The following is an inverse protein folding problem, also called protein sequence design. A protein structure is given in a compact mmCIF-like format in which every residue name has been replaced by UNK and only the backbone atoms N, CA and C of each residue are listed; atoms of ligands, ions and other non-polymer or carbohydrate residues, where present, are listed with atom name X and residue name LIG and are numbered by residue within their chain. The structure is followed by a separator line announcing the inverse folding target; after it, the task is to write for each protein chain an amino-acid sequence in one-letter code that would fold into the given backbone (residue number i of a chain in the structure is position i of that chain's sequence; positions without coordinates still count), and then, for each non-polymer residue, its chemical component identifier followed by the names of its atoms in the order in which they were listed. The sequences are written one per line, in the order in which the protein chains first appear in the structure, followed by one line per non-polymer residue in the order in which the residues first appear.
data_IF_250974002913
#
_entry.id   IF_250974002913
#
_cell.length_a   1.000
_cell.length_b   1.000
_cell.length_c   1.000
_cell.angle_alpha   90.00
_cell.angle_beta   90.00
_cell.angle_gamma   90.00
#
_symmetry.space_group_name_H-M   'P 1'
#
loop_
_entity.id
_entity.type
_entity.pdbx_description
1 polymer ?
#
# COMPACT_ATOMS: atom_id res chain seq x y z
N UNK A 1 9.51 -0.49 11.36
CA UNK A 1 10.88 -0.24 11.20
C UNK A 1 11.82 -1.44 10.04
N UNK A 2 11.89 -1.44 9.05
CA UNK A 2 12.49 -2.07 8.61
C UNK A 2 13.89 -2.00 7.28
N UNK A 3 14.48 -3.34 6.76
CA UNK A 3 15.44 -3.43 6.00
C UNK A 3 14.76 -3.03 4.76
N UNK A 4 15.42 -2.65 3.51
CA UNK A 4 15.21 -2.74 2.25
C UNK A 4 15.21 -3.97 1.56
N UNK A 5 16.27 -4.91 2.20
CA UNK A 5 16.66 -6.14 1.52
C UNK A 5 15.74 -7.28 2.08
N UNK A 6 15.26 -7.03 3.03
CA UNK A 6 14.06 -7.89 3.87
C UNK A 6 12.47 -7.75 2.97
N UNK A 7 12.34 -6.19 3.05
CA UNK A 7 11.27 -6.29 1.97
C UNK A 7 11.32 -6.33 0.32
N UNK A 8 12.55 -6.72 0.20
CA UNK A 8 12.59 -7.31 -1.10
C UNK A 8 12.46 -8.78 -1.14
N UNK A 9 12.98 -9.58 -0.12
CA UNK A 9 12.68 -11.13 -0.03
C UNK A 9 11.73 -11.30 0.07
N UNK A 10 10.41 -10.99 0.97
CA UNK A 10 9.44 -11.11 1.10
C UNK A 10 8.07 -10.44 0.18
N UNK A 11 9.10 -9.32 -1.08
CA UNK A 11 7.70 -8.88 -1.75
C UNK A 11 6.90 -8.17 -1.09
N UNK A 12 7.22 -7.54 0.03
CA UNK A 12 6.51 -6.72 1.56
C UNK A 12 5.42 -5.69 0.56
N UNK A 13 4.05 -5.84 1.39
CA UNK A 13 3.39 -5.21 0.72
C UNK A 13 2.23 -4.08 2.15
N UNK A 14 1.99 -2.95 2.34
CA UNK A 14 1.04 -2.79 2.90
C UNK A 14 -0.24 -2.06 2.87
N UNK A 15 -0.94 -1.19 3.75
CA UNK A 15 -2.19 -0.91 3.32
C UNK A 15 -2.10 0.13 2.58
N UNK A 16 -0.60 0.93 1.78
CA UNK A 16 -1.25 1.48 0.55
C UNK A 16 -0.25 0.88 -0.53
N UNK A 17 -0.56 -0.65 -0.29
CA UNK A 17 -0.37 -1.29 -1.93
C UNK A 17 -1.86 -1.53 -2.69
N UNK A 18 -2.86 -0.31 -2.89
CA UNK A 18 -3.64 -0.99 -3.31
C UNK A 18 -3.35 0.56 -4.66
N UNK A 19 -2.88 1.63 -3.77
CA UNK A 19 -2.17 2.47 -5.40
C UNK A 19 -0.89 2.33 -5.77
N UNK A 20 0.19 2.28 -5.12
CA UNK A 20 1.15 1.71 -5.15
C UNK A 20 1.85 0.48 -5.74
N UNK A 21 0.98 -0.43 -4.97
CA UNK A 21 1.32 -1.66 -5.47
C UNK A 21 2.89 -2.42 -4.42
N UNK A 22 3.22 -3.35 -4.97
CA UNK A 22 3.77 -4.03 -3.62
C UNK A 22 5.52 -3.62 -3.62
N UNK A 23 6.50 -3.94 -2.98
CA UNK A 23 7.74 -3.83 -3.22
C UNK A 23 8.56 -4.18 -4.55
N UNK A 24 7.97 -5.12 -5.09
CA UNK A 24 8.59 -5.95 -6.36
C UNK A 24 8.52 -4.77 -7.58
N UNK A 25 7.03 -4.53 -7.46
CA UNK A 25 7.08 -3.40 -8.38
C UNK A 25 7.94 -2.32 -8.74
N UNK A 26 8.75 -2.15 -8.11
CA UNK A 26 9.96 -0.93 -7.63
C UNK A 26 11.21 -1.78 -7.87
N UNK A 27 11.12 -2.88 -8.07
CA UNK A 27 12.78 -3.45 -8.26
C UNK A 27 13.28 -3.85 -9.64
N UNK A 28 14.08 -3.11 -10.40
CA UNK A 28 14.87 -2.88 -11.50
C UNK A 28 15.56 -4.13 -11.40
N UNK A 29 16.61 -4.37 -11.00
CA UNK A 29 17.81 -4.85 -10.44
C UNK A 29 18.02 -5.53 -9.15
N UNK A 30 18.99 -6.64 -9.27
CA UNK A 30 19.91 -7.05 -8.32
C UNK A 30 20.92 -7.69 -8.43
N UNK A 31 21.90 -7.32 -7.61
CA UNK A 31 22.77 -8.06 -7.26
C UNK A 31 22.90 -9.23 -6.17
N UNK A 32 23.13 -10.55 -6.31
CA UNK A 32 22.58 -12.10 -5.54
C UNK A 32 23.58 -12.68 -5.27
N UNK A 33 24.02 -13.50 -3.95
CA UNK A 33 24.95 -14.56 -3.88
C UNK A 33 24.15 -15.48 -3.76
N UNK A 34 23.85 -16.57 -4.77
CA UNK A 34 23.73 -18.02 -5.22
C UNK A 34 24.19 -19.01 -3.99
N UNK A 35 23.24 -20.02 -3.58
CA UNK A 35 23.79 -21.14 -2.62
C UNK A 35 25.40 -21.89 -3.01
N UNK A 36 25.82 -21.42 -4.56
CA UNK A 36 27.12 -21.80 -4.50
C UNK A 36 28.09 -20.31 -4.18
N UNK A 37 27.56 -19.97 -3.71
CA UNK A 37 28.33 -18.79 -3.55
C UNK A 37 28.95 -17.40 -4.96
N UNK A 38 28.08 -18.00 -5.98
CA UNK A 38 28.28 -17.18 -7.37
C UNK A 38 27.55 -15.66 -7.31
N UNK A 39 28.09 -14.78 -7.56
CA UNK A 39 27.62 -13.22 -7.71
C UNK A 39 26.81 -13.32 -8.90
N UNK A 40 25.52 -13.03 -8.81
CA UNK A 40 24.72 -13.30 -10.21
C UNK A 40 24.20 -11.47 -10.32
N UNK A 41 24.13 -10.82 -11.65
CA UNK A 41 23.58 -9.65 -11.77
C UNK A 41 22.19 -9.80 -12.80
N UNK A 42 21.30 -9.48 -12.12
CA UNK A 42 20.07 -9.32 -12.74
C UNK A 42 19.57 -7.79 -13.08
N UNK A 43 19.39 -7.84 -14.42
CA UNK A 43 18.38 -5.98 -14.51
C UNK A 43 19.36 -4.98 -14.43
N UNK A 44 19.31 -3.98 -13.88
CA UNK A 44 19.73 -2.69 -13.80
C UNK A 44 19.11 -1.39 -13.71
N UNK A 45 20.01 -0.28 -13.89
CA UNK A 45 19.27 1.01 -14.05
C UNK A 45 19.01 1.57 -15.32
N UNK A 46 18.13 0.22 -16.13
CA UNK A 46 17.03 0.75 -17.75
C UNK A 46 15.99 0.68 -17.07
N UNK A 47 15.40 1.73 -18.13
CA UNK A 47 13.88 1.66 -17.62
C UNK A 47 13.14 0.71 -18.56
N UNK A 48 13.65 0.04 -19.35
CA UNK A 48 12.83 -0.98 -20.15
C UNK A 48 13.89 -1.83 -20.31
N UNK A 49 13.60 -3.24 -19.59
CA UNK A 49 14.24 -4.82 -20.02
C UNK A 49 13.39 -5.65 -20.34
N UNK A 50 13.67 -5.75 -21.64
CA UNK A 50 12.12 -7.00 -22.00
C UNK A 50 12.99 -8.20 -22.59
N UNK A 51 14.18 -8.29 -22.61
CA UNK A 51 15.06 -9.66 -23.34
C UNK A 51 15.00 -10.63 -22.02
N UNK A 52 14.72 -11.71 -22.64
CA UNK A 52 14.75 -12.83 -21.41
C UNK A 52 13.41 -13.40 -20.70
N UNK A 53 13.88 -14.22 -19.21
CA UNK A 53 13.35 -14.42 -18.34
C UNK A 53 13.33 -13.68 -17.35
N UNK A 54 12.16 -13.29 -16.93
CA UNK A 54 12.00 -12.14 -15.89
C UNK A 54 12.78 -13.00 -13.93
N UNK A 55 13.88 -12.98 -14.32
CA UNK A 55 14.61 -13.45 -12.86
C UNK A 55 14.52 -12.86 -11.54
N UNK A 56 14.28 -11.20 -12.10
CA UNK A 56 14.05 -10.07 -11.30
C UNK A 56 12.80 -10.55 -10.48
N UNK A 57 11.96 -10.95 -10.67
CA UNK A 57 10.30 -11.23 -9.72
C UNK A 57 10.78 -12.45 -9.46
N UNK A 58 10.82 -13.43 -10.14
CA UNK A 58 11.36 -14.41 -9.49
C UNK A 58 12.09 -14.49 -8.16
N UNK A 59 13.19 -14.04 -7.77
CA UNK A 59 13.99 -13.80 -6.97
C UNK A 59 13.42 -12.93 -5.96
N UNK A 60 12.47 -11.76 -6.23
CA UNK A 60 11.52 -11.40 -5.06
C UNK A 60 10.55 -11.97 -4.76
N UNK A 61 10.69 -11.73 -3.16
CA UNK A 61 9.58 -12.67 -2.18
C UNK A 61 10.32 -13.84 -2.37
N UNK A 62 11.37 -14.16 -2.85
CA UNK A 62 11.97 -15.69 -2.50
C UNK A 62 12.33 -16.35 -0.89
N UNK A 63 12.37 -14.96 -0.02
CA UNK A 63 12.03 -15.27 0.97
C UNK A 63 13.63 -16.00 1.42
N UNK A 64 15.00 -15.61 0.61
CA UNK A 64 16.16 -15.92 1.20
C UNK A 64 16.21 -17.45 0.38
N UNK A 65 15.26 -17.95 -0.24
CA UNK A 65 15.66 -19.44 -0.76
C UNK A 65 16.14 -19.14 -2.08
N UNK A 66 16.56 -18.77 -2.35
CA UNK A 66 17.11 -18.55 -3.44
C UNK A 66 18.88 -17.71 -3.57
N UNK A 67 18.59 -16.83 -2.85
CA UNK A 67 19.85 -16.42 -2.58
C UNK A 67 19.58 -14.99 -1.83
N UNK A 68 21.16 -14.57 -1.46
CA UNK A 68 21.25 -13.04 -0.84
C UNK A 68 21.39 -12.13 -1.13
N UNK A 69 20.16 -11.25 -1.49
CA UNK A 69 20.27 -9.65 -1.63
C UNK A 69 21.44 -8.99 -1.37
N UNK A 70 22.52 -8.52 -2.20
CA UNK A 70 23.80 -7.90 -2.05
C UNK A 70 23.49 -6.64 -2.13
N UNK A 71 22.94 -6.21 -3.84
CA UNK A 71 22.93 -4.74 -3.95
C UNK A 71 21.15 -4.55 -4.60
N UNK A 72 20.20 -4.01 -4.49
CA UNK A 72 19.42 -3.97 -5.12
C UNK A 72 19.23 -2.58 -5.34
N UNK A 73 18.56 -2.22 -6.65
CA UNK A 73 18.63 -1.00 -7.81
C UNK A 73 16.73 -0.60 -8.02
N UNK A 74 16.42 0.01 -7.38
CA UNK A 74 14.69 0.55 -6.73
C UNK A 74 14.90 1.70 -8.38
N UNK A 75 13.15 1.37 -8.63
CA UNK A 75 12.84 3.00 -9.38
C UNK A 75 12.34 3.44 -8.22
N UNK A 76 12.16 4.94 -8.27
CA UNK A 76 11.71 5.88 -7.06
C UNK A 76 10.90 6.72 -8.62
N UNK A 77 9.45 7.15 -7.03
CA UNK A 77 8.46 8.36 -7.62
C UNK A 77 8.70 9.25 -6.89
N UNK A 78 7.75 10.58 -7.64
CA UNK A 78 7.88 11.88 -6.47
C UNK A 78 7.15 11.50 -5.35
N UNK A 79 7.51 12.03 -4.25
CA UNK A 79 6.98 12.06 -3.12
C UNK A 79 5.50 13.32 -3.66
N UNK A 80 4.63 12.53 -3.12
CA UNK A 80 3.39 13.34 -3.13
C UNK A 80 3.14 14.47 -2.18
N UNK A 81 3.03 15.93 -2.49
CA UNK A 81 3.53 16.77 -1.70
C UNK A 81 2.11 17.12 -0.84
N UNK A 82 0.98 16.23 -0.92
CA UNK A 82 -0.01 16.59 0.48
C UNK A 82 -0.81 15.23 0.55
N UNK A 83 -1.40 14.51 1.76
CA UNK A 83 -2.34 13.38 2.09
C UNK A 83 -3.11 14.49 2.50
N UNK A 84 -4.33 13.42 2.55
CA UNK A 84 -5.59 13.64 3.68
C UNK A 84 -6.12 12.53 4.00
N UNK A 85 -6.40 12.19 5.72
CA UNK A 85 -6.98 11.08 5.91
C UNK A 85 -7.90 11.37 5.97
N UNK A 86 -8.87 10.75 5.85
CA UNK A 86 -10.49 10.77 6.01
C UNK A 86 -11.23 8.96 7.31
N UNK A 87 -11.89 9.58 7.71
CA UNK A 87 -12.33 8.62 9.27
C UNK A 87 -13.65 8.52 9.10
N UNK A 88 -14.19 7.64 8.72
CA UNK A 88 -16.19 7.50 8.56
C UNK A 88 -15.70 6.28 9.08
N UNK A 89 -17.29 6.87 9.91
CA UNK A 89 -18.18 5.73 10.85
C UNK A 89 -19.19 5.39 10.11
N UNK A 90 -19.51 3.89 10.24
CA UNK A 90 -20.77 3.12 9.46
C UNK A 90 -21.61 2.26 10.68
N UNK A 91 -22.77 2.53 10.53
CA UNK A 91 -23.73 1.80 11.36
C UNK A 91 -23.80 0.17 11.13
N UNK A 92 -23.00 -0.14 10.26
CA UNK A 92 -22.97 -1.35 9.66
C UNK A 92 -21.87 -1.74 8.94
N UNK A 93 -21.28 -2.95 8.80
CA UNK A 93 -20.17 -3.18 8.35
C UNK A 93 -20.67 -3.57 6.71
N UNK A 94 -21.41 -4.08 6.08
CA UNK A 94 -22.10 -3.96 4.65
C UNK A 94 -21.76 -3.32 4.27
N UNK A 95 -22.14 -2.11 4.90
CA UNK A 95 -22.39 -0.41 4.45
C UNK A 95 -21.10 0.07 4.35
N UNK A 96 -20.14 -0.30 4.74
CA UNK A 96 -18.42 -0.10 5.28
C UNK A 96 -18.23 -0.73 3.81
N UNK A 97 -18.39 -1.97 3.92
CA UNK A 97 -17.31 -3.24 2.46
C UNK A 97 -17.97 -2.37 1.15
N UNK A 98 -19.50 -1.99 1.01
CA UNK A 98 -20.10 -1.89 -0.36
C UNK A 98 -19.70 -0.81 -0.51
N UNK A 99 -18.94 0.32 0.20
CA UNK A 99 -18.68 1.47 -0.26
C UNK A 99 -17.33 2.07 -1.14
N UNK A 100 -16.45 0.69 -0.73
CA UNK A 100 -15.12 0.79 -1.12
C UNK A 100 -14.73 0.67 -2.84
N UNK A 101 -15.28 -0.26 -3.51
CA UNK A 101 -15.47 -0.44 -4.90
C UNK A 101 -16.41 0.56 -5.39
N UNK A 102 -17.03 1.31 -4.77
CA UNK A 102 -18.02 2.72 -5.60
C UNK A 102 -16.99 3.84 -5.44
N UNK A 103 -15.71 4.03 -4.64
CA UNK A 103 -15.28 4.35 -4.56
C UNK A 103 -14.50 4.71 -5.85
N UNK A 104 -13.26 3.63 -6.07
CA UNK A 104 -12.72 3.07 -7.00
C UNK A 104 -13.74 3.36 -8.36
N UNK A 105 -14.69 2.92 -8.50
CA UNK A 105 -15.79 2.47 -9.75
C UNK A 105 -16.29 3.42 -10.18
N UNK A 106 -17.03 4.24 -9.52
CA UNK A 106 -18.24 5.80 -9.84
C UNK A 106 -17.30 7.13 -9.54
N UNK A 107 -16.19 7.05 -8.57
CA UNK A 107 -15.88 8.07 -7.87
C UNK A 107 -14.48 8.10 -8.88
N UNK A 108 -13.91 7.00 -9.64
CA UNK A 108 -13.08 7.30 -10.73
C UNK A 108 -11.73 7.28 -9.46
N UNK A 109 -11.44 7.26 -8.33
CA UNK A 109 -10.91 7.71 -7.25
C UNK A 109 -9.79 6.17 -6.72
N UNK A 110 -8.79 6.45 -6.80
CA UNK A 110 -7.59 5.15 -6.04
C UNK A 110 -7.01 5.40 -4.93
N UNK A 111 -7.70 5.27 -3.70
CA UNK A 111 -6.94 5.78 -2.47
C UNK A 111 -5.62 4.85 -2.64
N UNK A 112 -5.23 5.65 -1.36
CA UNK A 112 -3.56 5.55 -1.06
C UNK A 112 -3.86 4.23 -0.23
N UNK A 113 -4.36 4.65 1.22
CA UNK A 113 -5.12 3.48 1.72
C UNK A 113 -6.22 3.09 1.88
N UNK A 114 -6.73 2.22 2.01
CA UNK A 114 -8.55 1.96 2.55
C UNK A 114 -8.09 0.57 3.85
N UNK A 115 -7.93 1.20 5.04
CA UNK A 115 -8.00 0.24 6.35
C UNK A 115 -9.69 0.19 6.70
N UNK A 116 -9.90 -1.24 7.12
CA UNK A 116 -11.29 -1.44 7.65
C UNK A 116 -11.00 -1.80 9.38
N UNK A 117 -12.01 -1.62 10.35
CA UNK A 117 -12.07 -1.43 11.73
C UNK A 117 -13.30 -2.19 11.87
N UNK A 118 -13.84 -3.30 12.32
CA UNK A 118 -14.68 -3.22 12.98
C UNK A 118 -15.21 -2.82 14.50
N UNK A 119 -16.59 -3.05 14.72
CA UNK A 119 -16.87 -2.44 15.85
C UNK A 119 -16.10 -3.39 17.42
N UNK A 120 -15.51 -4.34 17.59
CA UNK A 120 -14.20 -4.53 18.27
C UNK A 120 -13.03 -4.16 18.46
N UNK A 121 -12.45 -3.88 17.26
CA UNK A 121 -11.14 -3.30 17.20
C UNK A 121 -11.21 -1.78 17.07
N UNK A 122 -12.52 -1.32 16.57
CA UNK A 122 -12.68 0.46 16.95
C UNK A 122 -12.48 0.28 18.33
N UNK A 123 -13.20 -0.29 19.34
CA UNK A 123 -13.93 -0.08 21.00
C UNK A 123 -12.17 -0.33 21.91
N UNK A 124 -11.49 -1.75 21.16
CA UNK A 124 -10.48 -2.15 21.84
C UNK A 124 -8.95 -0.98 21.68
N UNK A 125 -9.44 -0.38 20.28
CA UNK A 125 -8.24 0.88 19.79
C UNK A 125 -8.66 2.00 21.01
N UNK A 126 -9.70 2.41 20.57
CA UNK A 126 -10.10 3.49 21.64
C UNK A 126 -10.04 3.52 23.07
N UNK A 127 -10.13 2.22 23.82
CA UNK A 127 -9.85 1.67 25.33
C UNK A 127 -8.20 1.72 25.35
N UNK A 128 -7.64 1.12 24.21
CA UNK A 128 -6.08 1.18 24.63
C UNK A 128 -5.19 3.29 24.45
N UNK A 129 -6.03 3.61 23.55
CA UNK A 129 -5.78 5.21 23.91
C UNK A 129 -6.21 5.76 24.54
N UNK A 130 -7.06 5.55 25.45
CA UNK A 130 -8.15 6.56 26.47
C UNK A 130 -8.53 7.07 25.55
N UNK A 131 -8.97 7.28 24.09
CA UNK A 131 -10.10 8.52 23.39
C UNK A 131 -11.35 8.06 23.21
N UNK A 132 -12.14 8.83 23.07
CA UNK A 132 -13.72 8.69 22.58
C UNK A 132 -13.35 9.19 21.26
N UNK A 133 -13.80 8.27 20.18
CA UNK A 133 -13.62 8.92 18.83
C UNK A 133 -14.55 9.43 18.17
N UNK A 134 -16.14 8.56 18.46
CA UNK A 134 -17.43 8.55 18.10
C UNK A 134 -18.21 8.47 19.67
N UNK A 135 -19.59 9.05 19.09
CA UNK A 135 -20.72 9.53 20.18
C UNK A 135 -21.75 8.57 19.67
N UNK A 136 -21.90 7.73 19.99
CA UNK A 136 -23.61 6.30 19.90
C UNK A 136 -22.98 4.81 18.92
N UNK A 137 -23.69 4.43 18.18
CA UNK A 137 -23.31 2.80 17.87
C UNK A 137 -22.86 3.10 16.71
N UNK A 138 -21.45 2.37 16.63
CA UNK A 138 -20.74 2.44 15.70
C UNK A 138 -20.41 0.54 14.99
N UNK A 139 -20.98 -0.02 13.83
CA UNK A 139 -20.66 -1.15 13.26
C UNK A 139 -19.54 -1.31 12.95
N UNK A 140 -18.83 0.10 12.30
CA UNK A 140 -17.67 -0.04 11.59
C UNK A 140 -17.32 0.88 10.70
N UNK A 141 -16.09 1.01 10.46
CA UNK A 141 -14.81 2.07 10.55
C UNK A 141 -14.18 2.42 9.52
N UNK A 142 -14.08 3.08 8.45
CA UNK A 142 -12.46 3.01 7.42
C UNK A 142 -12.05 3.93 7.76
N UNK A 143 -10.57 4.27 7.81
CA UNK A 143 -9.72 4.93 7.51
C UNK A 143 -9.16 5.13 5.72
N UNK A 144 -9.46 6.08 5.20
CA UNK A 144 -9.11 6.29 4.00
C UNK A 144 -8.04 7.37 3.67
N UNK A 145 -7.14 6.85 3.05
CA UNK A 145 -6.09 7.70 2.88
C UNK A 145 -5.92 8.13 1.15
N UNK A 146 -5.98 9.51 1.32
CA UNK A 146 -5.31 9.62 -0.39
C UNK A 146 -4.34 10.76 -0.69
N UNK A 147 -3.30 10.52 -2.05
CA UNK A 147 -2.63 11.31 -1.39
C UNK A 147 -2.18 12.24 -2.98
N UNK A 148 -1.36 13.54 -2.86
CA UNK A 148 -1.33 14.04 -4.69
C UNK A 148 -0.71 14.78 -4.12
N UNK A 149 -0.15 15.82 -5.55
CA UNK A 149 0.36 16.82 -5.88
C UNK A 149 -0.17 18.22 -6.21
N UNK A 150 -1.74 17.93 -6.46
CA UNK A 150 -2.59 18.80 -6.52
C UNK A 150 -3.28 19.26 -5.46
N UNK A 151 -3.61 20.09 -4.74
CA UNK A 151 -4.44 20.34 -3.52
C UNK A 151 -5.84 20.67 -3.75
N UNK A 152 -6.50 21.46 -5.03
CA UNK A 152 -7.44 21.43 -5.23
C UNK A 152 -8.19 20.00 -5.80
N UNK A 153 -7.45 19.11 -6.53
CA UNK A 153 -8.01 17.80 -7.49
C UNK A 153 -8.28 17.05 -5.75
N UNK A 154 -7.63 16.57 -4.90
CA UNK A 154 -7.60 16.14 -3.62
C UNK A 154 -8.85 16.66 -2.74
N UNK A 155 -8.96 17.78 -3.03
CA UNK A 155 -9.98 18.72 -2.10
C UNK A 155 -11.60 17.62 -2.98
N UNK A 156 -11.65 18.12 -3.78
CA UNK A 156 -12.48 17.35 -4.92
C UNK A 156 -12.84 15.84 -4.91
N UNK A 157 -11.31 15.08 -4.67
CA UNK A 157 -11.88 13.83 -4.85
C UNK A 157 -11.77 13.31 -3.28
N UNK A 158 -11.72 14.04 -1.99
CA UNK A 158 -12.28 13.79 -0.65
C UNK A 158 -13.48 14.15 -0.71
N UNK A 159 -13.94 15.20 -1.09
CA UNK A 159 -15.72 15.87 -0.63
C UNK A 159 -16.53 14.59 -1.45
N UNK A 160 -16.04 13.92 -2.51
CA UNK A 160 -16.55 13.34 -3.44
C UNK A 160 -16.47 11.42 -2.38
N UNK A 161 -15.24 10.92 -1.94
CA UNK A 161 -15.64 10.03 -1.08
C UNK A 161 -16.74 10.73 -0.09
N UNK A 162 -16.59 11.72 0.62
CA UNK A 162 -17.41 11.81 1.77
C UNK A 162 -18.79 11.72 1.36
N UNK A 163 -19.03 11.92 0.09
CA UNK A 163 -21.08 12.06 -0.81
C UNK A 163 -20.73 10.36 -0.76
N UNK A 164 -19.92 9.54 -0.97
CA UNK A 164 -20.44 8.89 -1.31
C UNK A 164 -20.52 7.29 0.33
N UNK A 165 -20.27 7.81 1.14
CA UNK A 165 -20.25 7.25 2.40
C UNK A 165 -21.03 7.68 3.36
N UNK A 166 -22.04 8.52 2.76
CA UNK A 166 -23.66 9.15 3.39
C UNK A 166 -24.32 8.11 3.10
#
# INVERSE_FOLDING_TARGET
SCFIGGNVAENAGGGRAVKYGVTGRYIIGLEVVTPEGEIIHLGGKRVKDVVGYDLIHLMVGSEGTLGIFTKIYIKLLPLPAKKVNLLVLFADISTAVAVVPKIITFGKIIPTAVEFMDKTAVELACQYLNEHLYSGEVGAMLLIEIDGSDENQLVHEYEIIGEMCQ
#
